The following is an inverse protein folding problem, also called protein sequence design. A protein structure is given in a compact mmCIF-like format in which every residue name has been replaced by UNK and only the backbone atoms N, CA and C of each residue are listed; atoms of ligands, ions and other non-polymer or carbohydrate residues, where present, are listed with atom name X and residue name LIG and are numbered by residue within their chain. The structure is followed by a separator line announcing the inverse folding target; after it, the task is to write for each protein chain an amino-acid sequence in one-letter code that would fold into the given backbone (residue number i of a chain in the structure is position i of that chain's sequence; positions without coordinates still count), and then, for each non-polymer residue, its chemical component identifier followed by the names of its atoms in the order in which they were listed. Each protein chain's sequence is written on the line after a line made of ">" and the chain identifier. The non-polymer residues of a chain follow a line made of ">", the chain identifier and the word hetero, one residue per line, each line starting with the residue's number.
data_IF_406075374122
#
_entry.id   IF_406075374122
#
_cell.length_a   1.000
_cell.length_b   1.000
_cell.length_c   1.000
_cell.angle_alpha   90.00
_cell.angle_beta   90.00
_cell.angle_gamma   90.00
#
_symmetry.space_group_name_H-M   'P 1'
#
loop_
_entity.id
_entity.type
_entity.pdbx_description
1 polymer ?
#
# COMPACT_ATOMS: atom_id res chain seq x y z
N UNK A 1 -29.72 7.67 -8.71
CA UNK A 1 -28.86 8.59 -8.55
C UNK A 1 -28.09 9.57 -9.56
N UNK A 2 -28.04 10.98 -9.80
CA UNK A 2 -27.28 11.81 -10.42
C UNK A 2 -25.96 11.10 -10.67
N UNK A 3 -25.64 11.80 -12.02
CA UNK A 3 -23.89 11.77 -11.75
C UNK A 3 -22.85 12.41 -11.03
N UNK A 4 -23.26 13.64 -10.72
CA UNK A 4 -23.28 14.72 -9.97
C UNK A 4 -23.00 14.13 -8.57
N UNK A 5 -23.92 13.82 -7.83
CA UNK A 5 -24.27 12.86 -6.88
C UNK A 5 -23.40 11.66 -6.08
N UNK A 6 -23.12 10.99 -7.69
CA UNK A 6 -21.99 9.78 -7.69
C UNK A 6 -20.66 10.55 -7.37
N UNK A 7 -20.35 11.07 -8.17
CA UNK A 7 -18.98 12.03 -8.24
C UNK A 7 -18.66 12.69 -6.85
N UNK A 8 -19.81 13.11 -6.16
CA UNK A 8 -19.77 13.94 -4.83
C UNK A 8 -19.22 12.85 -3.99
N UNK A 9 -20.13 12.10 -3.97
CA UNK A 9 -20.04 10.59 -3.13
C UNK A 9 -18.41 9.90 -3.19
N UNK A 10 -18.07 9.86 -4.31
CA UNK A 10 -16.81 9.07 -4.86
C UNK A 10 -15.74 9.67 -4.04
N UNK A 11 -15.84 11.21 -4.32
CA UNK A 11 -14.79 12.64 -3.55
C UNK A 11 -14.89 12.25 -2.04
N UNK A 12 -16.01 12.70 -1.46
CA UNK A 12 -15.88 12.11 0.08
C UNK A 12 -15.31 10.77 0.48
N UNK A 13 -15.98 9.32 0.11
CA UNK A 13 -15.37 8.54 0.25
C UNK A 13 -13.95 8.20 -0.21
N UNK A 14 -13.37 8.80 -1.12
CA UNK A 14 -11.91 9.26 -1.42
C UNK A 14 -11.13 10.02 -0.22
N UNK A 15 -11.34 11.13 0.11
CA UNK A 15 -11.22 12.28 1.21
C UNK A 15 -11.31 11.20 2.67
N UNK A 16 -12.24 10.48 2.97
CA UNK A 16 -12.44 9.53 4.18
C UNK A 16 -11.49 8.68 4.43
N UNK A 17 -10.85 7.65 2.95
CA UNK A 17 -10.38 6.64 2.59
C UNK A 17 -8.62 7.56 3.14
N UNK A 18 -8.38 8.76 2.52
CA UNK A 18 -6.91 9.35 2.70
C UNK A 18 -6.66 9.59 4.56
N UNK A 19 -7.17 10.39 4.46
CA UNK A 19 -7.58 11.02 6.30
C UNK A 19 -7.59 9.11 6.67
N UNK A 20 -7.87 7.94 6.89
CA UNK A 20 -7.54 6.63 7.40
C UNK A 20 -5.96 6.82 7.28
N UNK A 21 -6.04 6.46 5.85
CA UNK A 21 -4.58 5.96 5.35
C UNK A 21 -3.24 7.09 6.02
N UNK A 22 -3.72 8.42 6.05
CA UNK A 22 -2.27 9.07 6.35
C UNK A 22 -2.49 8.83 7.95
N UNK A 23 -3.58 8.68 8.69
CA UNK A 23 -3.13 8.17 10.19
C UNK A 23 -2.59 6.67 10.40
N UNK A 24 -2.26 5.79 9.24
CA UNK A 24 -1.10 4.67 9.34
C UNK A 24 0.16 5.58 9.52
N UNK A 25 0.87 6.53 9.18
CA UNK A 25 1.99 6.91 9.12
C UNK A 25 2.10 7.89 9.97
N UNK A 26 1.05 8.44 11.13
CA UNK A 26 1.36 8.70 12.47
C UNK A 26 1.40 7.20 13.35
N UNK A 27 0.97 6.76 13.09
CA UNK A 27 0.95 5.55 14.56
C UNK A 27 2.09 4.95 14.37
N UNK A 28 2.16 4.26 12.88
CA UNK A 28 3.70 3.73 12.54
C UNK A 28 4.72 4.30 13.54
N UNK A 29 4.57 5.80 13.12
CA UNK A 29 5.82 6.43 13.56
C UNK A 29 5.57 6.55 15.12
N UNK A 30 4.56 6.95 15.89
CA UNK A 30 4.52 6.83 17.41
C UNK A 30 5.05 5.17 17.91
N UNK A 31 4.39 4.10 17.12
CA UNK A 31 4.85 3.13 17.48
C UNK A 31 6.16 2.60 17.49
N UNK A 32 7.07 3.44 16.64
CA UNK A 32 8.25 3.47 16.53
C UNK A 32 9.06 3.97 17.68
N UNK A 33 8.59 5.33 17.76
CA UNK A 33 9.34 5.90 19.14
C UNK A 33 8.71 5.51 20.27
N UNK A 34 8.20 4.71 20.61
CA UNK A 34 7.32 3.79 21.55
C UNK A 34 8.43 2.38 22.31
N UNK A 35 9.30 2.25 20.96
CA UNK A 35 10.40 1.85 20.48
C UNK A 35 9.86 0.15 20.58
N UNK A 36 8.97 -0.01 19.37
CA UNK A 36 8.24 -1.11 18.75
C UNK A 36 9.02 -1.15 17.76
N UNK A 37 9.35 -2.12 17.48
CA UNK A 37 10.44 -2.66 15.94
C UNK A 37 8.98 -2.44 14.81
N UNK A 38 9.67 -1.71 13.55
CA UNK A 38 8.49 -1.44 12.14
C UNK A 38 7.89 -2.85 11.85
N UNK A 39 8.99 -3.96 11.68
CA UNK A 39 8.61 -5.33 11.32
C UNK A 39 7.15 -6.20 11.94
N UNK A 40 7.14 -5.62 13.36
CA UNK A 40 5.64 -5.81 14.29
C UNK A 40 4.80 -5.11 13.47
N UNK A 41 4.82 -3.79 13.35
CA UNK A 41 3.94 -2.60 13.02
C UNK A 41 3.47 -3.43 11.76
N UNK A 42 4.41 -3.83 10.51
CA UNK A 42 4.01 -4.26 9.24
C UNK A 42 2.99 -5.52 9.58
N UNK A 43 3.48 -6.81 10.21
CA UNK A 43 2.89 -7.97 10.24
C UNK A 43 1.57 -7.65 11.15
N UNK A 44 1.66 -7.09 11.72
CA UNK A 44 0.62 -7.42 13.12
C UNK A 44 -0.94 -6.74 12.23
N UNK A 45 -0.14 -5.36 11.44
CA UNK A 45 -1.15 -5.07 10.87
C UNK A 45 -2.07 -5.81 9.27
N UNK A 46 -1.20 -6.60 9.03
CA UNK A 46 -2.29 -7.33 8.04
C UNK A 46 -2.64 -8.78 8.55
N UNK A 47 -2.01 -9.39 9.68
CA UNK A 47 -2.22 -10.69 10.84
C UNK A 47 -3.80 -10.18 11.41
N UNK A 48 -4.15 -9.13 11.75
CA UNK A 48 -5.48 -8.56 12.19
C UNK A 48 -6.06 -8.11 11.13
N UNK A 49 -6.05 -7.45 10.04
CA UNK A 49 -6.79 -7.36 8.99
C UNK A 49 -7.58 -8.55 8.16
N UNK A 50 -7.11 -9.25 8.09
CA UNK A 50 -7.40 -10.79 8.02
C UNK A 50 -8.81 -11.43 8.16
N UNK A 51 -8.61 -11.75 9.95
CA UNK A 51 -10.08 -11.96 10.63
C UNK A 51 -10.79 -10.69 10.82
N UNK A 52 -10.29 -9.38 10.65
CA UNK A 52 -11.74 -8.44 10.33
C UNK A 52 -12.16 -8.58 9.44
N UNK A 53 -11.11 -9.05 7.91
CA UNK A 53 -12.31 -9.12 6.86
C UNK A 53 -13.33 -10.57 6.87
N UNK A 54 -12.92 -11.23 7.43
CA UNK A 54 -13.32 -12.72 7.09
C UNK A 54 -15.04 -12.64 7.52
N UNK A 55 -15.83 -12.26 8.83
CA UNK A 55 -16.79 -11.99 8.99
C UNK A 55 -17.82 -11.06 7.64
N UNK A 56 -17.15 -9.91 6.89
CA UNK A 56 -17.84 -9.67 5.74
C UNK A 56 -17.71 -9.99 4.30
N UNK A 57 -17.08 -11.29 4.35
CA UNK A 57 -17.19 -11.81 3.04
C UNK A 57 -18.55 -12.48 2.67
N UNK A 58 -19.33 -13.23 3.77
CA UNK A 58 -20.89 -13.55 3.41
C UNK A 58 -21.54 -12.82 3.12
N UNK A 59 -21.34 -11.40 3.28
CA UNK A 59 -22.29 -9.61 2.48
C UNK A 59 -21.75 -9.84 1.26
N UNK A 60 -20.41 -10.02 0.63
CA UNK A 60 -19.54 -10.00 -0.14
C UNK A 60 -19.44 -10.54 -1.36
N UNK A 61 -20.61 -11.50 -1.40
CA UNK A 61 -20.53 -13.01 -2.65
C UNK A 61 -19.49 -14.21 -1.77
N UNK A 62 -19.12 -14.06 -0.74
CA UNK A 62 -18.37 -15.24 0.29
C UNK A 62 -16.48 -15.47 -0.61
N UNK A 63 -16.53 -16.52 0.17
CA UNK A 63 -15.15 -16.82 -0.32
C UNK A 63 -14.61 -17.81 -1.03
N UNK A 64 -15.43 -18.65 -1.61
CA UNK A 64 -15.82 -19.66 -2.57
C UNK A 64 -14.99 -19.11 -3.89
N UNK A 65 -15.61 -17.80 -4.71
CA UNK A 65 -14.96 -17.59 -5.79
C UNK A 65 -13.31 -16.75 -5.74
N UNK A 66 -12.98 -16.71 -4.14
CA UNK A 66 -11.53 -16.09 -4.14
C UNK A 66 -11.08 -17.26 -3.86
N UNK A 67 -11.64 -18.43 -3.45
CA UNK A 67 -10.82 -19.67 -3.11
C UNK A 67 -9.77 -20.64 -4.55
N UNK A 68 -10.93 -20.24 -5.84
CA UNK A 68 -11.12 -20.69 -6.63
C UNK A 68 -10.40 -20.20 -7.89
N UNK A 69 -10.49 -18.84 -7.63
CA UNK A 69 -9.11 -18.17 -7.77
C UNK A 69 -7.85 -18.28 -7.91
N UNK A 70 -7.19 -18.39 -6.38
CA UNK A 70 -6.23 -18.72 -6.09
C UNK A 70 -6.09 -19.57 -5.97
N UNK A 71 -6.63 -21.02 -6.56
CA UNK A 71 -6.40 -22.45 -6.65
C UNK A 71 -5.67 -22.24 -8.19
N UNK A 72 -6.57 -21.96 -8.83
CA UNK A 72 -6.40 -21.69 -10.24
C UNK A 72 -5.07 -20.88 -10.71
N UNK A 73 -4.18 -20.46 -10.05
CA UNK A 73 -3.31 -19.21 -10.19
C UNK A 73 -2.90 -18.96 -9.19
N UNK A 74 -2.31 -19.88 -8.23
CA UNK A 74 -1.56 -19.56 -6.88
C UNK A 74 -0.30 -18.51 -7.18
N UNK A 75 0.61 -18.65 -8.11
CA UNK A 75 1.56 -18.08 -8.53
C UNK A 75 1.67 -16.16 -8.64
N UNK A 76 0.08 -16.39 -9.46
CA UNK A 76 -0.08 -14.80 -9.73
C UNK A 76 -0.95 -14.20 -8.43
N UNK A 77 -1.28 -14.73 -7.57
CA UNK A 77 -1.70 -14.64 -6.33
C UNK A 77 -0.58 -13.88 -5.24
N UNK A 78 0.47 -14.85 -5.43
CA UNK A 78 1.70 -15.09 -4.69
C UNK A 78 2.31 -13.69 -5.26
N UNK A 79 2.39 -13.78 -6.25
CA UNK A 79 3.26 -12.51 -7.33
C UNK A 79 2.91 -11.07 -6.80
N UNK A 80 1.53 -11.14 -7.17
CA UNK A 80 1.14 -9.58 -6.89
C UNK A 80 0.39 -8.94 -5.36
N UNK A 81 0.04 -10.17 -4.75
CA UNK A 81 0.59 -9.70 -3.12
C UNK A 81 1.62 -9.71 -2.65
N UNK A 82 2.56 -10.75 -2.82
CA UNK A 82 4.23 -10.01 -2.61
C UNK A 82 4.84 -8.54 -2.83
N UNK A 83 4.28 -8.46 -4.47
CA UNK A 83 4.62 -6.95 -4.66
C UNK A 83 3.71 -5.51 -4.19
N UNK A 84 2.64 -5.48 -4.07
CA UNK A 84 1.39 -5.00 -3.70
C UNK A 84 1.32 -4.58 -2.24
N UNK A 85 1.61 -5.81 -1.46
CA UNK A 85 0.34 -5.77 -0.01
C UNK A 85 2.47 -6.37 0.83
N UNK A 86 3.13 -6.63 0.57
CA UNK A 86 4.15 -7.38 1.35
C UNK A 86 5.50 -6.12 0.61
N UNK A 87 5.73 -6.01 -0.07
CA UNK A 87 6.73 -5.28 -0.60
C UNK A 87 6.32 -3.98 -0.02
N UNK A 88 5.70 -3.17 -0.83
CA UNK A 88 4.82 -1.98 -0.66
C UNK A 88 4.85 -1.64 1.04
N UNK A 89 4.12 -2.49 1.90
CA UNK A 89 4.28 -2.45 3.14
C UNK A 89 5.37 -2.48 4.46
N UNK A 90 6.21 -3.31 3.80
CA UNK A 90 7.58 -3.75 4.19
C UNK A 90 8.47 -2.01 4.55
N UNK A 91 8.70 -1.77 3.26
CA UNK A 91 9.50 -0.93 3.11
C UNK A 91 8.65 0.59 3.47
N UNK A 92 7.38 0.98 3.36
CA UNK A 92 6.80 1.74 4.23
C UNK A 92 6.72 1.89 5.35
N UNK A 93 6.57 0.77 6.22
CA UNK A 93 6.55 0.70 7.53
C UNK A 93 7.96 1.10 8.27
N UNK A 94 9.16 0.48 7.28
CA UNK A 94 10.86 0.59 8.00
C UNK A 94 10.56 2.06 7.49
N UNK A 95 10.41 2.79 6.59
CA UNK A 95 10.28 4.63 5.88
C UNK A 95 9.89 5.20 7.16
N UNK A 96 8.20 4.66 7.96
CA UNK A 96 7.88 5.41 8.76
C UNK A 96 8.55 5.61 10.02
N UNK A 97 9.04 4.36 10.13
CA UNK A 97 10.01 4.27 11.68
C UNK A 97 11.12 4.75 11.87
N UNK A 98 11.89 4.84 10.75
CA UNK A 98 13.14 5.76 10.38
C UNK A 98 13.54 6.87 10.34
N UNK A 99 11.64 7.59 9.74
CA UNK A 99 11.82 9.37 9.59
C UNK A 99 10.65 10.08 9.94
N UNK A 100 10.55 11.15 9.45
CA UNK A 100 9.37 11.96 10.54
C UNK A 100 8.55 11.76 9.45
N UNK A 101 7.15 11.36 9.89
CA UNK A 101 5.48 11.06 9.44
C UNK A 101 5.22 11.77 8.12
N UNK A 102 5.56 13.05 8.39
CA UNK A 102 5.32 14.43 7.38
C UNK A 102 6.46 14.40 5.72
N UNK A 103 7.47 13.67 6.16
CA UNK A 103 8.46 13.08 5.23
C UNK A 103 7.72 11.95 4.19
N UNK A 104 7.47 11.24 5.18
CA UNK A 104 6.89 9.92 4.88
C UNK A 104 5.60 9.66 3.84
N UNK A 105 4.40 10.42 4.16
CA UNK A 105 3.69 11.01 3.94
C UNK A 105 3.79 12.05 2.56
N UNK A 106 4.27 12.71 2.86
CA UNK A 106 4.50 13.81 1.48
C UNK A 106 5.04 13.08 0.18
N UNK A 107 6.17 12.19 0.87
CA UNK A 107 7.04 11.68 -0.55
C UNK A 107 6.12 10.62 -1.03
N UNK A 108 4.84 9.57 -0.39
CA UNK A 108 4.53 8.58 -1.25
C UNK A 108 3.37 9.30 -1.33
N UNK A 109 3.16 10.23 -1.83
CA UNK A 109 2.32 11.18 -3.03
C UNK A 109 2.71 10.80 -4.40
N UNK A 110 3.85 10.90 -4.42
CA UNK A 110 4.71 9.72 -5.79
C UNK A 110 4.05 8.23 -6.32
N UNK A 111 3.26 7.98 -5.68
CA UNK A 111 2.15 6.73 -5.94
C UNK A 111 1.59 7.17 -7.16
N UNK A 112 0.87 8.58 -6.94
CA UNK A 112 -0.04 8.86 -8.35
C UNK A 112 0.59 9.07 -9.64
N UNK A 113 1.87 9.41 -9.67
CA UNK A 113 2.86 9.21 -10.72
C UNK A 113 3.06 8.26 -11.14
N UNK A 114 4.03 7.07 -10.03
CA UNK A 114 4.59 5.70 -10.47
C UNK A 114 3.18 4.89 -11.05
N UNK A 115 1.62 5.09 -10.73
CA UNK A 115 0.81 4.50 -11.27
C UNK A 115 0.66 4.52 -12.43
N UNK A 116 0.84 5.89 -12.85
CA UNK A 116 0.84 6.51 -14.40
C UNK A 116 2.19 5.87 -15.26
N UNK A 117 3.66 5.72 -14.59
CA UNK A 117 4.87 5.08 -15.24
C UNK A 117 4.45 3.74 -15.59
N UNK A 118 3.88 3.57 -14.59
CA UNK A 118 3.50 1.47 -14.58
C UNK A 118 2.38 1.62 -15.73
N UNK A 119 1.41 2.48 -16.01
CA UNK A 119 0.42 1.99 -17.02
C UNK A 119 1.08 1.34 -18.11
N UNK A 120 1.95 1.73 -18.72
CA UNK A 120 2.67 1.47 -19.97
C UNK A 120 3.31 -0.64 -20.21
N UNK A 121 3.38 -0.60 -18.60
CA UNK A 121 3.98 -1.33 -18.51
C UNK A 121 3.37 -2.93 -18.12
N UNK A 122 1.98 -2.59 -18.19
CA UNK A 122 0.89 -3.62 -17.63
C UNK A 122 -0.08 -3.45 -18.71
N UNK A 123 -0.77 -2.49 -19.71
CA UNK A 123 -1.32 -2.41 -20.26
C UNK A 123 -1.08 -2.25 -21.87
N UNK A 124 -1.50 -3.16 -22.80
CA UNK A 124 -1.56 -3.07 -24.50
C UNK A 124 -2.64 -2.19 -24.90
N UNK A 125 -3.36 -1.56 -24.34
CA UNK A 125 -4.23 -0.63 -24.72
C UNK A 125 -4.56 1.18 -24.10
N UNK A 126 -5.70 1.48 -24.52
CA UNK A 126 -5.67 3.10 -24.45
C UNK A 126 -5.40 2.92 -22.93
N UNK A 127 -5.26 2.50 -22.03
CA UNK A 127 -4.77 2.52 -20.78
C UNK A 127 -3.36 2.48 -20.62
N UNK A 128 -2.59 2.12 -21.39
CA UNK A 128 -1.32 2.23 -21.69
C UNK A 128 -0.67 4.15 -21.83
N UNK A 129 -1.54 4.43 -22.13
CA UNK A 129 -1.57 6.07 -22.57
C UNK A 129 -0.91 7.21 -21.12
N UNK A 130 -0.11 7.68 -21.30
CA UNK A 130 -0.19 8.75 -19.98
C UNK A 130 -0.49 10.21 -20.41
N UNK A 131 -1.69 10.52 -19.64
CA UNK A 131 -2.49 12.08 -20.15
C UNK A 131 -1.66 13.28 -19.59
N UNK A 132 -0.96 13.53 -20.58
CA UNK A 132 0.12 14.83 -20.57
C UNK A 132 -0.19 15.73 -18.87
N UNK A 133 -1.58 16.33 -19.09
CA UNK A 133 -2.17 16.64 -18.43
C UNK A 133 -1.74 16.14 -16.77
N UNK A 134 -2.17 15.03 -16.30
CA UNK A 134 -2.29 14.03 -15.61
C UNK A 134 -0.53 14.03 -14.84
N UNK A 135 -0.01 13.79 -15.71
CA UNK A 135 1.76 14.01 -15.53
C UNK A 135 1.87 15.39 -15.62
N UNK A 136 1.56 15.99 -15.65
CA UNK A 136 2.11 17.97 -15.32
C UNK A 136 1.47 18.26 -13.66
N UNK A 137 0.58 17.85 -13.60
CA UNK A 137 -0.04 17.69 -12.25
C UNK A 137 1.02 16.98 -10.93
N UNK A 138 1.09 15.83 -11.62
CA UNK A 138 1.83 15.03 -10.81
C UNK A 138 3.17 15.10 -10.56
N UNK A 139 3.77 15.61 -11.50
CA UNK A 139 5.32 16.76 -11.55
C UNK A 139 5.37 18.16 -10.62
N UNK A 140 4.04 18.72 -10.34
CA UNK A 140 3.66 19.27 -9.48
C UNK A 140 3.50 19.40 -8.24
N UNK A 141 3.05 18.08 -7.85
CA UNK A 141 2.75 17.52 -6.82
C UNK A 141 4.31 17.12 -5.88
N UNK A 142 5.22 16.31 -6.94
CA UNK A 142 6.32 16.24 -6.81
C UNK A 142 7.70 17.50 -5.89
N UNK A 143 7.15 18.44 -7.31
CA UNK A 143 7.98 19.45 -7.17
C UNK A 143 7.63 20.59 -5.53
N UNK A 144 6.26 20.47 -5.20
CA UNK A 144 5.78 21.08 -4.31
C UNK A 144 6.74 20.12 -2.79
N UNK A 145 6.48 18.91 -2.90
CA UNK A 145 7.06 17.93 -1.96
C UNK A 145 8.37 18.49 -1.79
N UNK A 146 9.55 18.42 -2.68
CA UNK A 146 10.82 18.73 -2.83
C UNK A 146 10.84 20.20 -2.29
N UNK A 147 9.98 20.85 -2.58
CA UNK A 147 9.83 22.47 -1.89
C UNK A 147 9.85 22.42 -0.63
N UNK A 148 8.86 21.68 -0.28
CA UNK A 148 9.01 21.63 1.44
C UNK A 148 9.57 20.93 1.97
N UNK A 149 10.75 19.64 1.39
CA UNK A 149 11.82 19.13 1.51
C UNK A 149 13.04 20.12 1.97
N UNK A 150 13.35 20.49 1.05
CA UNK A 150 14.32 21.46 1.30
C UNK A 150 14.08 22.80 1.96
N UNK A 151 12.75 23.45 2.09
CA UNK A 151 12.25 24.06 3.37
C UNK A 151 13.27 23.61 4.52
N UNK A 152 12.85 22.76 5.10
CA UNK A 152 13.20 21.70 6.26
C UNK A 152 14.46 21.24 6.28
N UNK A 153 15.27 20.97 5.22
CA UNK A 153 16.15 20.10 5.05
C UNK A 153 17.56 21.06 5.39
N UNK A 154 17.42 22.26 5.73
CA UNK A 154 18.46 23.22 6.16
C UNK A 154 19.40 22.53 7.00
N UNK A 155 19.19 21.37 7.86
CA UNK A 155 19.75 20.01 8.53
C UNK A 155 20.04 19.04 7.73
N UNK A 156 21.30 18.57 7.08
CA UNK A 156 21.13 17.57 6.42
C UNK A 156 20.30 16.03 6.88
N UNK A 157 19.53 15.89 5.93
CA UNK A 157 19.13 14.14 5.68
C UNK A 157 20.49 13.46 6.14
N UNK A 158 20.21 13.00 6.90
CA UNK A 158 20.93 11.53 7.34
C UNK A 158 20.90 10.53 6.74
N UNK A 159 21.85 9.86 6.40
CA UNK A 159 21.85 8.51 5.92
C UNK A 159 20.33 7.41 5.85
N UNK A 160 20.03 7.22 7.29
CA UNK A 160 18.72 6.66 7.81
C UNK A 160 17.60 7.58 7.10
N UNK A 161 17.53 8.95 6.90
CA UNK A 161 16.68 9.51 5.84
C UNK A 161 16.23 9.50 4.87
N UNK A 162 17.70 9.37 3.72
CA UNK A 162 17.81 9.03 2.68
C UNK A 162 17.28 7.51 2.31
N UNK A 163 17.76 6.77 3.15
CA UNK A 163 17.37 4.88 3.14
C UNK A 163 15.85 5.49 3.18
N UNK A 164 15.27 5.59 4.29
CA UNK A 164 13.53 5.79 4.37
C UNK A 164 12.86 6.86 3.22
N UNK A 165 13.30 7.54 2.38
CA UNK A 165 13.12 8.20 1.39
C UNK A 165 13.18 7.08 0.04
N UNK A 166 14.63 6.67 -0.20
CA UNK A 166 13.92 5.61 -1.33
C UNK A 166 13.12 4.49 -0.82
N UNK A 167 12.93 3.62 0.63
CA UNK A 167 11.97 2.82 0.62
C UNK A 167 10.31 3.65 0.36
N UNK A 168 10.28 5.00 0.68
CA UNK A 168 9.05 5.79 0.11
C UNK A 168 8.77 5.11 -1.44
N UNK A 169 9.89 5.68 -1.84
CA UNK A 169 9.67 6.30 -3.43
C UNK A 169 9.31 4.74 -3.91
N UNK A 170 10.47 3.36 -3.18
CA UNK A 170 10.19 1.82 -4.32
C UNK A 170 8.40 1.31 -3.56
N UNK A 171 8.30 2.14 -2.47
CA UNK A 171 6.75 1.56 -2.05
C UNK A 171 5.84 1.91 -3.00
N UNK A 172 5.76 3.42 -3.07
CA UNK A 172 4.81 4.01 -4.43
C UNK A 172 5.10 3.35 -5.17
N UNK A 173 5.94 2.81 -6.10
CA UNK A 173 6.05 2.05 -7.19
C UNK A 173 5.40 0.69 -7.01
N UNK A 174 5.33 0.09 -5.86
CA UNK A 174 5.10 -1.38 -5.58
C UNK A 174 3.60 -1.34 -5.23
N UNK A 175 2.82 -0.71 -4.97
CA UNK A 175 1.66 -0.48 -4.21
C UNK A 175 1.09 -0.22 -5.75
N UNK A 176 0.88 0.80 -6.24
CA UNK A 176 -0.13 0.35 -8.06
C UNK A 176 0.39 -0.44 -9.37
N UNK A 177 1.72 -1.30 -8.92
CA UNK A 177 2.07 -2.12 -10.13
C UNK A 177 1.49 -3.88 -9.59
N UNK A 178 1.41 -3.93 -8.31
CA UNK A 178 0.91 -5.42 -7.38
C UNK A 178 -0.88 -5.40 -7.71
N UNK A 179 -1.42 -4.07 -6.95
CA UNK A 179 -3.12 -4.16 -7.74
C UNK A 179 -3.81 -3.95 -9.13
N UNK A 180 -2.68 -3.15 -9.95
CA UNK A 180 -3.01 -3.35 -11.18
C UNK A 180 -2.60 -4.86 -11.79
N UNK A 181 -1.56 -5.34 -11.06
CA UNK A 181 -1.18 -6.73 -12.07
C UNK A 181 -2.03 -7.70 -11.53
N UNK A 182 -2.53 -7.43 -10.30
CA UNK A 182 -4.03 -8.56 -10.09
C UNK A 182 -4.34 -8.23 -10.69
N UNK A 183 -5.40 -7.27 -10.73
CA UNK A 183 -6.68 -6.88 -11.25
C UNK A 183 -6.43 -6.86 -12.91
N UNK A 184 -5.28 -7.00 -13.69
CA UNK A 184 -5.14 -7.30 -15.19
C UNK A 184 -5.04 -8.96 -15.72
N UNK A 185 -4.46 -9.45 -14.38
CA UNK A 185 -4.64 -11.05 -14.62
C UNK A 185 -6.12 -11.48 -14.36
N UNK A 186 -6.83 -10.88 -13.27
CA UNK A 186 -8.37 -11.47 -13.31
C UNK A 186 -8.51 -10.93 -14.61
N UNK A 187 -8.80 -9.83 -15.49
CA UNK A 187 -9.39 -9.49 -16.52
C UNK A 187 -8.57 -10.92 -17.27
N UNK A 188 -8.13 -10.93 -17.36
CA UNK A 188 -7.34 -11.93 -19.06
C UNK A 188 -7.87 -13.45 -18.58
N UNK A 189 -8.13 -13.82 -17.46
CA UNK A 189 -8.75 -14.92 -17.10
C UNK A 189 -10.35 -15.12 -16.95
N UNK A 190 -11.09 -13.83 -16.83
CA UNK A 190 -12.18 -13.81 -17.05
C UNK A 190 -12.89 -14.07 -15.35
N UNK A 191 -11.70 -14.02 -14.48
CA UNK A 191 -12.30 -14.38 -13.18
C UNK A 191 -12.90 -12.90 -12.70
N UNK A 192 -14.36 -12.57 -12.48
CA UNK A 192 -14.53 -11.20 -12.00
C UNK A 192 -15.10 -11.61 -9.85
N UNK A 193 -13.92 -10.56 -9.95
CA UNK A 193 -13.76 -10.45 -7.84
C UNK A 193 -14.36 -9.13 -7.43
N UNK A 194 -15.20 -8.90 -6.52
CA UNK A 194 -15.42 -7.45 -6.18
C UNK A 194 -13.92 -6.67 -5.25
N UNK A 195 -13.75 -5.39 -5.22
CA UNK A 195 -13.00 -5.32 -4.49
C UNK A 195 -12.82 -5.63 -3.07
N UNK A 196 -13.59 -5.96 -2.23
CA UNK A 196 -13.46 -6.58 -0.83
C UNK A 196 -13.09 -7.90 -1.19
N UNK A 197 -13.30 -8.64 -2.16
CA UNK A 197 -13.15 -9.89 -2.04
C UNK A 197 -11.47 -10.16 -3.14
N UNK A 198 -10.98 -8.87 -3.90
CA UNK A 198 -9.70 -8.86 -4.37
C UNK A 198 -8.45 -8.83 -2.64
N UNK A 199 -8.60 -7.68 -1.69
CA UNK A 199 -8.41 -7.30 -0.99
C UNK A 199 -8.36 -8.58 0.14
N UNK A 200 -9.19 -8.97 -0.06
CA UNK A 200 -9.32 -10.20 1.17
C UNK A 200 -8.01 -11.41 0.73
N UNK A 201 -8.68 -12.20 -0.99
CA UNK A 201 -7.42 -12.50 -1.12
C UNK A 201 -5.79 -12.62 -1.43
N UNK A 202 -5.96 -11.09 -1.57
CA UNK A 202 -4.27 -10.02 -1.34
C UNK A 202 -4.27 -10.62 0.34
N UNK A 203 -4.55 -10.05 0.81
CA UNK A 203 -4.68 -10.25 2.51
C UNK A 203 -3.91 -11.78 2.59
N UNK A 204 -4.88 -12.50 2.43
CA UNK A 204 -4.49 -13.95 3.12
C UNK A 204 -3.57 -14.45 1.84
N UNK A 205 -2.96 -14.52 1.16
CA UNK A 205 -2.16 -14.74 0.20
C UNK A 205 -0.65 -14.13 0.71
N UNK A 206 -1.08 -12.73 0.83
CA UNK A 206 0.60 -12.41 1.65
C UNK A 206 0.62 -13.12 3.03
N UNK A 207 -0.47 -13.80 3.55
CA UNK A 207 0.11 -14.08 5.38
C UNK A 207 0.89 -15.60 5.46
N UNK A 208 1.72 -15.83 4.65
CA UNK A 208 3.17 -16.75 5.00
C UNK A 208 4.34 -15.45 4.77
N UNK A 209 4.48 -14.73 4.18
CA UNK A 209 5.47 -13.27 4.61
C UNK A 209 5.47 -12.62 5.37
N UNK A 210 3.83 -12.86 6.34
CA UNK A 210 3.75 -11.67 7.39
C UNK A 210 4.18 -12.55 8.56
N UNK A 211 3.53 -13.93 8.74
CA UNK A 211 4.39 -14.42 9.82
C UNK A 211 5.28 -14.98 9.59
N UNK A 212 6.29 -14.91 8.59
CA UNK A 212 7.79 -15.18 8.58
C UNK A 212 8.51 -13.62 8.88
N UNK A 213 7.68 -12.61 8.46
CA UNK A 213 8.33 -11.46 8.57
C UNK A 213 7.98 -11.08 10.80
N UNK A 214 7.05 -11.73 11.20
CA UNK A 214 6.68 -11.46 12.85
C UNK A 214 7.18 -12.49 13.20
N UNK A 215 7.78 -13.59 12.74
CA UNK A 215 9.19 -14.39 13.77
C UNK A 215 10.64 -14.04 13.58
N UNK A 216 10.39 -13.34 12.30
CA UNK A 216 11.93 -12.60 12.35
C UNK A 216 12.16 -11.21 13.28
N UNK A 217 11.30 -10.71 13.29
CA UNK A 217 11.03 -9.23 14.36
C UNK A 217 10.90 -10.23 15.86
N UNK A 218 10.18 -11.26 15.80
CA UNK A 218 10.12 -11.75 17.48
C UNK A 218 11.86 -12.62 17.98
N UNK A 219 12.85 -12.85 16.63
CA UNK A 219 14.27 -13.27 17.23
C UNK A 219 15.27 -12.19 17.07
N UNK A 220 14.72 -10.60 16.31
CA UNK A 220 15.33 -9.36 16.09
C UNK A 220 15.31 -8.82 17.88
N UNK A 221 14.03 -8.74 18.16
CA UNK A 221 12.99 -7.65 19.09
C UNK A 221 12.53 -8.08 20.13
N UNK A 222 12.43 -9.52 20.05
CA UNK A 222 11.28 -9.98 21.20
C UNK A 222 10.20 -9.89 21.00
N UNK A 223 8.81 -9.83 21.67
CA UNK A 223 7.36 -9.56 21.69
C UNK A 223 7.12 -8.71 21.25
N UNK A 224 5.84 -8.21 20.44
CA UNK A 224 5.63 -6.74 20.33
C UNK A 224 5.35 -6.05 21.32
N UNK A 225 5.67 -4.47 21.45
CA UNK A 225 5.58 -3.58 22.17
C UNK A 225 3.87 -3.49 22.74
N UNK A 226 3.68 -2.85 23.99
CA UNK A 226 2.19 -2.33 24.11
C UNK A 226 1.56 -1.30 23.27
N UNK A 227 2.41 -0.64 22.57
CA UNK A 227 1.67 0.35 21.40
C UNK A 227 1.52 -0.26 20.06
N UNK A 228 1.97 -1.66 20.29
CA UNK A 228 1.72 -2.02 18.84
C UNK A 228 0.77 -3.17 19.01
N UNK A 229 0.22 -3.48 20.14
CA UNK A 229 -1.07 -4.40 19.91
C UNK A 229 -2.65 -3.29 20.58
#
# INVERSE_FOLDING_TARGET
>A
MTAQRRALLAIALSLLSALFFTATYVLNRAAAIDGGHWAWTASLRYLFVLPLLLPLMPWQGGIAPVAGAMRAAPGAWLLWSGIGFVLFYMLLSYAAASGPSWLIAASFQTTVVAGMLCAPLLYDDVRARIPRAALGVGVLIIAGVLLMQFGHARGTLDAKGWIALLCVVASAFAYPLGNRGLLLHLERTGVELNATQRVFGLTLASQPAWLALAAWAWLQAGPPSTSQL
#
